data_IF_986559807790
#
_entry.id   IF_986559807790
#
_cell.length_a   1.000
_cell.length_b   1.000
_cell.length_c   1.000
_cell.angle_alpha   90.00
_cell.angle_beta   90.00
_cell.angle_gamma   90.00
#
_symmetry.space_group_name_H-M   'P 1'
#
loop_
_entity.id
_entity.type
_entity.pdbx_description
1 polymer ?
#
# COMPACT_ATOMS: atom_id res chain seq x y z
N UNK A 1 3.22 30.55 -27.10
CA UNK A 1 2.59 30.02 -26.53
C UNK A 1 2.43 28.84 -27.90
N UNK A 2 3.15 27.77 -27.72
CA UNK A 2 3.18 26.88 -28.54
C UNK A 2 1.79 26.15 -28.74
N UNK A 3 1.86 25.77 -29.85
CA UNK A 3 1.06 24.79 -30.26
C UNK A 3 0.81 23.35 -29.86
N UNK A 4 -0.50 22.64 -29.26
CA UNK A 4 -0.57 21.06 -28.92
C UNK A 4 -0.73 21.29 -30.38
N UNK A 5 0.52 20.38 -31.17
CA UNK A 5 0.36 19.80 -32.73
C UNK A 5 -0.35 18.66 -33.10
N UNK A 6 -0.35 17.38 -31.72
CA UNK A 6 -0.86 16.55 -31.56
C UNK A 6 -1.44 15.81 -30.48
N UNK A 7 -2.71 15.05 -30.37
CA UNK A 7 -3.45 15.00 -29.42
C UNK A 7 -3.76 13.12 -29.80
N UNK A 8 -3.63 12.22 -28.34
CA UNK A 8 -3.74 10.85 -29.16
C UNK A 8 -4.70 10.88 -27.90
N UNK A 9 -5.89 10.25 -28.24
CA UNK A 9 -7.18 9.94 -27.22
C UNK A 9 -7.24 8.69 -26.80
N UNK A 10 -6.53 8.78 -25.43
CA UNK A 10 -6.36 7.71 -24.06
C UNK A 10 -7.79 7.65 -23.67
N UNK A 11 -8.93 7.07 -24.66
CA UNK A 11 -10.01 6.90 -23.80
C UNK A 11 -10.02 4.98 -23.71
N UNK A 12 -9.75 4.66 -22.75
CA UNK A 12 -10.07 3.52 -22.02
C UNK A 12 -8.55 3.22 -21.53
N UNK A 13 -7.79 2.69 -20.04
CA UNK A 13 -6.81 2.13 -20.17
C UNK A 13 -6.58 0.43 -20.43
N UNK A 14 -7.39 0.12 -21.96
CA UNK A 14 -6.44 -1.18 -22.26
C UNK A 14 -5.53 -0.95 -23.89
N UNK A 15 -5.62 0.44 -24.02
CA UNK A 15 -5.09 1.14 -25.30
C UNK A 15 -3.55 0.24 -25.41
N UNK A 16 -3.17 -0.93 -26.24
CA UNK A 16 -1.79 -1.89 -26.38
C UNK A 16 -0.79 -0.98 -26.50
N UNK A 17 0.36 -0.57 -25.61
CA UNK A 17 1.47 0.01 -26.10
C UNK A 17 1.79 0.00 -27.72
N UNK A 18 1.52 -0.78 -28.09
CA UNK A 18 1.49 -0.98 -29.81
C UNK A 18 0.91 -0.23 -30.33
N UNK A 19 -0.17 0.18 -30.03
CA UNK A 19 -0.76 1.06 -30.59
C UNK A 19 -0.42 2.34 -30.35
N UNK A 20 -0.36 2.96 -29.41
CA UNK A 20 0.64 3.64 -28.85
C UNK A 20 1.68 4.43 -29.73
N UNK A 21 2.53 3.30 -29.97
CA UNK A 21 3.35 3.52 -30.84
C UNK A 21 3.74 3.69 -31.85
N UNK A 22 2.68 3.17 -32.96
CA UNK A 22 2.35 3.08 -33.86
C UNK A 22 1.56 4.67 -34.54
N UNK A 23 1.09 5.24 -33.14
CA UNK A 23 0.68 6.64 -33.61
C UNK A 23 1.83 7.68 -33.05
N UNK A 24 2.69 7.50 -32.18
CA UNK A 24 3.82 8.03 -31.72
C UNK A 24 4.89 8.38 -33.26
N UNK A 25 4.85 6.93 -33.87
CA UNK A 25 5.76 6.81 -34.98
C UNK A 25 5.28 7.26 -36.56
N UNK A 26 4.12 7.25 -36.58
CA UNK A 26 3.68 8.14 -37.46
C UNK A 26 3.05 9.56 -37.72
N UNK A 27 2.72 9.90 -36.43
CA UNK A 27 2.70 11.32 -36.61
C UNK A 27 3.28 12.41 -35.57
N UNK A 28 4.71 11.66 -35.42
CA UNK A 28 5.76 12.83 -34.90
C UNK A 28 7.31 12.50 -35.28
N UNK A 29 8.17 13.31 -35.08
CA UNK A 29 9.44 12.97 -34.98
C UNK A 29 10.26 13.17 -33.47
N UNK A 30 11.85 12.65 -33.55
CA UNK A 30 12.41 12.69 -32.76
C UNK A 30 12.63 14.06 -32.22
N UNK A 31 12.80 13.98 -30.65
CA UNK A 31 12.42 15.10 -30.08
C UNK A 31 11.10 15.81 -29.79
N UNK A 32 10.18 15.68 -30.87
CA UNK A 32 8.59 16.14 -30.74
C UNK A 32 8.36 15.92 -29.23
N UNK A 33 7.48 17.02 -28.57
CA UNK A 33 6.86 16.94 -27.83
C UNK A 33 4.85 16.91 -27.72
N UNK A 34 4.90 15.13 -27.29
CA UNK A 34 3.95 14.79 -26.54
C UNK A 34 3.08 15.83 -25.08
N UNK A 35 1.64 15.72 -25.96
CA UNK A 35 1.36 16.16 -24.41
C UNK A 35 -0.53 15.37 -24.41
N UNK A 36 0.13 14.49 -23.12
CA UNK A 36 -0.75 13.73 -22.89
C UNK A 36 -1.82 14.91 -21.67
N UNK A 37 -2.80 15.29 -21.91
CA UNK A 37 -3.60 15.87 -21.21
C UNK A 37 -4.57 15.46 -19.45
N UNK A 38 -4.92 14.29 -19.92
CA UNK A 38 -5.61 13.44 -18.93
C UNK A 38 -4.81 12.06 -18.30
N UNK A 39 -3.50 11.54 -18.69
CA UNK A 39 -2.78 10.77 -18.16
C UNK A 39 -3.27 9.82 -17.47
N UNK A 40 -4.26 8.91 -17.85
CA UNK A 40 -4.38 7.90 -17.00
C UNK A 40 -3.81 6.81 -16.75
N UNK A 41 -3.11 6.68 -17.72
CA UNK A 41 -1.94 5.98 -17.92
C UNK A 41 -0.81 5.92 -18.16
N UNK A 42 0.07 4.97 -17.45
CA UNK A 42 1.49 5.86 -17.95
C UNK A 42 2.16 5.43 -19.46
N UNK A 43 1.41 4.52 -19.97
CA UNK A 43 1.93 4.01 -21.45
C UNK A 43 1.82 5.24 -22.18
N UNK A 44 1.49 6.20 -22.19
CA UNK A 44 1.13 7.63 -24.04
C UNK A 44 2.91 7.37 -23.85
N UNK A 45 3.06 7.98 -22.21
CA UNK A 45 4.23 8.72 -21.94
C UNK A 45 5.60 8.01 -21.54
N UNK A 46 5.39 6.78 -21.52
CA UNK A 46 6.71 6.16 -21.15
C UNK A 46 7.01 5.48 -22.79
N UNK A 47 5.78 5.45 -23.58
CA UNK A 47 6.26 5.01 -24.96
C UNK A 47 6.39 6.19 -25.92
N UNK A 48 6.42 7.32 -25.91
CA UNK A 48 7.07 8.25 -25.72
C UNK A 48 8.40 8.64 -25.47
N UNK A 49 8.40 8.60 -24.23
CA UNK A 49 9.60 8.90 -24.10
C UNK A 49 10.89 7.48 -24.72
N UNK A 50 10.33 6.40 -24.52
CA UNK A 50 11.01 5.18 -25.05
C UNK A 50 11.17 5.62 -26.82
N UNK A 51 10.60 6.38 -27.57
CA UNK A 51 10.71 6.52 -28.93
C UNK A 51 11.67 7.79 -28.91
N UNK A 52 12.05 8.02 -27.74
CA UNK A 52 12.93 9.53 -27.90
C UNK A 52 12.34 11.20 -27.98
N UNK A 53 11.07 10.52 -27.70
CA UNK A 53 9.99 12.54 -27.28
C UNK A 53 10.30 12.72 -26.58
N UNK A 54 9.98 14.11 -26.14
CA UNK A 54 9.36 14.52 -24.97
C UNK A 54 8.12 14.83 -24.49
N UNK A 55 7.84 14.56 -23.48
CA UNK A 55 6.12 14.59 -23.14
C UNK A 55 5.82 15.24 -22.02
N UNK A 56 5.27 15.61 -21.71
CA UNK A 56 4.16 16.52 -20.76
C UNK A 56 3.06 15.61 -20.44
N UNK A 57 2.88 15.51 -18.96
CA UNK A 57 1.86 14.83 -18.76
C UNK A 57 0.88 15.65 -17.90
N UNK A 58 -0.41 15.57 -17.64
CA UNK A 58 -1.15 16.03 -16.28
C UNK A 58 -2.27 15.25 -16.50
N UNK A 59 -2.63 14.81 -15.15
CA UNK A 59 -3.39 14.55 -14.19
C UNK A 59 -4.50 15.07 -13.30
N UNK A 60 -5.48 14.97 -12.34
CA UNK A 60 -5.84 16.01 -11.39
C UNK A 60 -5.72 14.65 -10.18
N UNK A 61 -5.88 13.49 -10.47
CA UNK A 61 -5.27 12.36 -9.83
C UNK A 61 -4.05 12.30 -9.04
N UNK A 62 -3.74 12.56 -7.78
CA UNK A 62 -2.31 12.75 -7.31
C UNK A 62 -1.40 11.15 -7.27
N UNK A 63 -2.65 10.20 -7.38
CA UNK A 63 -2.20 9.09 -7.23
C UNK A 63 -1.55 8.52 -8.88
N UNK A 64 -2.28 8.75 -10.14
CA UNK A 64 -2.03 8.54 -11.05
C UNK A 64 -0.69 9.36 -11.78
N UNK A 65 -0.75 10.38 -11.35
CA UNK A 65 0.39 11.45 -11.44
C UNK A 65 1.92 10.60 -10.96
N UNK A 66 1.41 10.37 -9.64
CA UNK A 66 2.47 9.37 -8.70
C UNK A 66 3.23 8.34 -10.00
N UNK A 67 1.70 7.86 -10.44
CA UNK A 67 2.25 5.82 -11.21
C UNK A 67 2.90 6.26 -12.18
N UNK A 68 2.84 7.40 -12.74
CA UNK A 68 3.14 7.58 -14.23
C UNK A 68 4.63 8.19 -14.28
N UNK A 69 5.23 8.79 -12.86
CA UNK A 69 6.19 9.15 -12.65
C UNK A 69 7.30 8.21 -11.87
N UNK A 70 6.54 7.45 -11.63
CA UNK A 70 7.46 6.24 -10.96
C UNK A 70 7.56 5.23 -12.61
N UNK A 71 6.49 5.25 -13.44
CA UNK A 71 7.02 4.47 -14.09
C UNK A 71 7.83 4.79 -15.37
N UNK A 72 8.71 6.48 -15.09
CA UNK A 72 9.63 6.65 -15.84
C UNK A 72 10.67 7.31 -15.24
N UNK A 73 10.56 7.00 -13.94
CA UNK A 73 11.87 7.11 -13.13
C UNK A 73 12.31 5.51 -12.87
N UNK A 74 13.29 5.15 -13.37
CA UNK A 74 14.02 3.89 -12.86
C UNK A 74 14.90 3.63 -11.28
N UNK A 75 14.24 3.10 -10.52
CA UNK A 75 14.58 2.56 -9.06
C UNK A 75 14.98 1.70 -8.93
N UNK A 76 16.95 1.41 -8.71
CA UNK A 76 17.54 0.14 -9.09
C UNK A 76 16.88 -0.82 -7.54
N UNK A 77 16.48 -2.10 -7.53
CA UNK A 77 16.13 -3.36 -6.46
C UNK A 77 16.88 -2.49 -5.37
N UNK A 78 18.20 -2.80 -5.26
CA UNK A 78 19.11 -3.16 -4.03
C UNK A 78 18.51 -1.46 -3.24
N UNK A 79 18.15 -0.47 -4.06
CA UNK A 79 17.72 0.99 -3.32
C UNK A 79 16.36 0.84 -2.28
N UNK A 80 16.00 0.00 -3.07
CA UNK A 80 14.36 -0.23 -2.86
C UNK A 80 14.63 -1.43 -1.26
N UNK A 81 15.41 -2.41 -1.46
CA UNK A 81 15.98 -3.33 -0.18
C UNK A 81 17.10 -2.82 0.64
N UNK A 82 17.68 -1.63 0.45
CA UNK A 82 18.04 -1.12 1.42
C UNK A 82 17.10 0.17 2.46
N UNK A 83 16.19 0.92 1.98
CA UNK A 83 15.19 1.58 2.13
C UNK A 83 14.25 0.42 2.63
N UNK A 84 13.85 -0.65 2.50
CA UNK A 84 13.00 -1.74 3.46
C UNK A 84 13.82 -1.91 4.78
N UNK A 85 14.96 -2.65 4.55
CA UNK A 85 16.19 -2.51 5.82
C UNK A 85 16.33 -1.30 6.93
N UNK A 86 16.16 -0.28 6.30
CA UNK A 86 16.51 1.12 6.86
C UNK A 86 15.27 1.13 7.88
N UNK A 87 13.95 0.89 6.96
CA UNK A 87 12.75 1.09 7.71
C UNK A 87 12.44 -0.29 8.96
N UNK A 88 12.99 -1.23 8.66
CA UNK A 88 13.09 -2.25 9.30
C UNK A 88 14.00 -1.94 10.96
N UNK A 89 15.02 -1.45 10.59
CA UNK A 89 16.10 -1.52 11.72
C UNK A 89 15.98 0.01 12.29
N UNK A 90 14.81 0.82 11.27
CA UNK A 90 14.75 1.58 12.29
C UNK A 90 14.58 1.84 13.84
N UNK A 91 14.52 2.69 15.02
CA UNK A 91 14.90 2.64 16.35
C UNK A 91 12.66 2.66 16.65
N UNK A 92 12.68 1.81 17.56
CA UNK A 92 10.84 2.07 18.17
C UNK A 92 11.28 1.25 19.77
N UNK A 93 11.06 2.25 20.39
CA UNK A 93 11.31 1.79 22.07
C UNK A 93 12.62 1.62 22.20
N UNK A 94 12.98 0.22 22.63
CA UNK A 94 14.28 -0.62 22.79
C UNK A 94 14.73 -1.16 21.47
N UNK A 95 13.98 -1.12 20.98
CA UNK A 95 14.52 -2.37 19.16
C UNK A 95 13.90 -2.06 17.91
N UNK A 96 14.49 -2.47 17.15
CA UNK A 96 13.84 -2.16 15.57
C UNK A 96 12.39 -2.21 15.63
N UNK A 97 11.92 -1.33 14.26
CA UNK A 97 10.85 -1.33 13.92
C UNK A 97 10.05 -2.22 13.36
N UNK A 98 10.91 -3.35 12.97
CA UNK A 98 10.10 -4.74 12.35
C UNK A 98 9.86 -5.36 13.51
N UNK A 99 11.19 -5.98 14.64
CA UNK A 99 10.68 -6.90 15.73
C UNK A 99 9.85 -5.95 16.67
N UNK A 100 9.48 -4.81 16.87
CA UNK A 100 8.34 -4.18 17.31
C UNK A 100 6.80 -4.76 16.55
N UNK A 101 6.64 -4.49 15.68
CA UNK A 101 5.71 -4.65 14.68
C UNK A 101 5.18 -5.72 14.40
N UNK A 102 6.23 -6.89 14.09
CA UNK A 102 6.16 -8.27 14.27
C UNK A 102 5.19 -9.07 15.70
N UNK A 103 5.87 -8.45 17.17
CA UNK A 103 5.42 -8.62 18.25
C UNK A 103 3.56 -8.16 18.25
N UNK A 104 3.74 -7.54 17.75
CA UNK A 104 1.75 -7.14 17.87
C UNK A 104 0.96 -8.61 16.98
N UNK A 105 1.38 -9.34 16.34
CA UNK A 105 1.45 -10.52 15.77
C UNK A 105 1.86 -12.07 16.42
N UNK A 106 1.92 -11.85 17.96
CA UNK A 106 2.19 -12.76 18.38
C UNK A 106 1.49 -13.71 18.68
N UNK A 107 1.35 -14.94 19.00
CA UNK A 107 0.65 -16.11 19.42
C UNK A 107 1.48 -17.22 19.75
N UNK A 108 1.21 -18.51 20.74
CA UNK A 108 1.59 -19.87 21.20
C UNK A 108 1.41 -20.68 20.23
N UNK A 109 2.12 -21.08 20.01
CA UNK A 109 2.29 -22.44 18.91
C UNK A 109 0.83 -23.15 19.77
N UNK A 110 -0.23 -24.15 19.44
CA UNK A 110 -0.88 -25.06 20.19
C UNK A 110 -0.44 -26.55 20.22
N UNK A 111 0.79 -26.42 19.49
CA UNK A 111 1.35 -27.87 19.87
C UNK A 111 2.47 -27.94 20.70
N UNK A 112 3.21 -27.20 21.14
CA UNK A 112 4.44 -27.19 21.30
C UNK A 112 4.36 -25.86 22.90
N UNK A 113 4.11 -24.69 22.71
CA UNK A 113 3.54 -23.53 23.47
C UNK A 113 4.15 -22.52 23.17
N UNK A 114 5.45 -23.01 22.33
CA UNK A 114 6.48 -21.74 21.99
C UNK A 114 6.33 -20.42 20.85
N UNK A 115 6.37 -19.38 21.08
CA UNK A 115 5.95 -17.73 20.42
C UNK A 115 5.85 -17.86 19.13
N UNK A 116 4.97 -17.50 18.33
CA UNK A 116 5.06 -17.78 16.82
C UNK A 116 4.12 -16.49 16.39
N UNK A 117 4.85 -15.66 15.08
CA UNK A 117 4.08 -14.90 14.54
C UNK A 117 2.80 -15.40 13.66
N UNK A 118 1.69 -14.92 13.62
CA UNK A 118 0.46 -15.15 12.96
C UNK A 118 0.84 -14.69 11.31
N UNK A 119 0.17 -15.58 10.70
CA UNK A 119 0.47 -14.94 9.08
C UNK A 119 -0.81 -13.92 8.75
N UNK A 120 -1.85 -14.57 9.65
CA UNK A 120 -3.14 -13.98 9.03
C UNK A 120 -4.09 -14.04 10.38
N UNK A 121 -4.83 -13.58 10.71
CA UNK A 121 -6.33 -13.78 11.62
C UNK A 121 -7.58 -13.28 10.68
N UNK A 122 -8.71 -15.04 11.21
CA UNK A 122 -9.88 -14.81 10.71
C UNK A 122 -10.73 -13.98 11.33
N UNK A 123 -11.65 -13.19 11.08
CA UNK A 123 -12.46 -12.15 12.08
C UNK A 123 -13.70 -12.68 11.09
N UNK A 124 -14.66 -13.40 12.77
CA UNK A 124 -16.27 -13.06 11.91
C UNK A 124 -17.19 -11.56 11.64
N UNK A 125 -17.95 -11.88 10.88
CA UNK A 125 -18.44 -10.60 11.12
C UNK A 125 -19.24 -10.18 12.11
N UNK A 126 -19.19 -8.76 12.55
CA UNK A 126 -20.04 -8.73 13.37
C UNK A 126 -19.47 -9.24 15.40
N UNK A 127 -17.92 -9.35 15.15
CA UNK A 127 -17.18 -10.12 16.22
C UNK A 127 -16.11 -9.04 16.70
N UNK A 128 -15.72 -8.33 17.71
CA UNK A 128 -14.69 -7.69 18.62
C UNK A 128 -13.66 -8.11 18.42
N UNK A 129 -13.30 -9.45 18.13
CA UNK A 129 -12.32 -10.39 18.29
C UNK A 129 -12.16 -11.50 17.30
N UNK A 130 -10.78 -11.85 17.06
CA UNK A 130 -10.72 -13.06 15.65
C UNK A 130 -11.21 -14.81 16.33
N UNK A 131 -11.84 -15.05 15.15
CA UNK A 131 -12.32 -16.72 15.78
C UNK A 131 -10.86 -17.59 15.44
N UNK A 132 -10.03 -17.45 14.66
CA UNK A 132 -8.99 -18.39 14.21
C UNK A 132 -7.83 -17.53 14.09
N UNK A 133 -6.43 -17.76 13.83
CA UNK A 133 -5.40 -17.45 13.88
C UNK A 133 -4.55 -18.27 13.12
N UNK A 134 -3.90 -18.52 12.25
CA UNK A 134 -2.65 -18.84 11.01
C UNK A 134 -1.58 -18.97 11.19
N UNK A 135 -0.24 -19.78 11.54
CA UNK A 135 0.94 -19.45 11.79
C UNK A 135 1.66 -20.93 11.26
N UNK A 136 3.13 -21.00 10.83
CA UNK A 136 4.20 -21.40 10.96
C UNK A 136 4.87 -21.58 12.09
N UNK A 137 5.27 -22.99 12.82
CA UNK A 137 6.09 -23.31 13.85
C UNK A 137 7.33 -23.20 13.38
N UNK A 138 8.41 -22.48 13.87
CA UNK A 138 9.33 -22.79 13.54
C UNK A 138 10.20 -23.65 14.45
N UNK A 139 9.68 -24.24 15.86
CA UNK A 139 9.83 -24.73 16.64
C UNK A 139 10.00 -26.80 16.48
N UNK A 140 8.52 -26.64 16.34
CA UNK A 140 7.83 -28.00 15.57
C UNK A 140 7.40 -28.07 14.93
N UNK A 141 7.19 -27.26 13.77
CA UNK A 141 7.05 -27.47 12.42
C UNK A 141 5.45 -27.23 11.99
N UNK A 142 4.41 -27.65 13.34
CA UNK A 142 3.32 -27.16 13.20
C UNK A 142 2.74 -26.01 12.78
N UNK A 143 1.76 -25.99 11.37
CA UNK A 143 1.12 -25.41 10.67
C UNK A 143 -0.02 -25.15 10.61
N UNK A 144 -0.62 -23.71 9.89
CA UNK A 144 -2.10 -23.63 9.73
C UNK A 144 -3.26 -23.44 10.58
N UNK A 145 -4.29 -23.15 10.26
CA UNK A 145 -5.57 -22.03 11.40
C UNK A 145 -5.44 -23.37 12.40
N UNK A 146 -5.76 -22.46 13.44
CA UNK A 146 -6.00 -23.13 14.98
C UNK A 146 -7.51 -21.79 15.36
N UNK A 147 -8.10 -22.29 16.34
CA UNK A 147 -8.65 -21.44 17.10
C UNK A 147 -7.89 -20.41 18.16
N UNK A 148 -8.42 -19.10 18.00
CA UNK A 148 -8.07 -18.22 18.51
C UNK A 148 -8.25 -18.68 19.97
N UNK A 149 -6.88 -18.56 21.73
CA UNK A 149 -7.53 -18.79 22.37
C UNK A 149 -7.18 -17.10 23.49
N UNK A 150 -7.77 -16.61 24.96
CA UNK A 150 -7.82 -16.26 25.40
C UNK A 150 -6.16 -14.96 25.22
N UNK A 151 -5.25 -15.36 25.35
CA UNK A 151 -3.76 -14.92 24.92
C UNK A 151 -3.69 -13.89 24.10
N UNK A 152 -4.62 -14.52 22.46
CA UNK A 152 -4.39 -13.45 21.33
C UNK A 152 -5.31 -12.51 21.74
N UNK A 153 -6.28 -12.45 22.32
CA UNK A 153 -7.05 -11.92 22.26
C UNK A 153 -6.67 -10.42 23.53
N UNK A 154 -5.68 -10.83 24.65
CA UNK A 154 -4.76 -9.83 25.37
C UNK A 154 -4.15 -9.58 24.62
N UNK A 155 -3.58 -9.83 23.43
CA UNK A 155 -2.14 -8.94 22.53
C UNK A 155 -3.17 -8.12 21.70
N UNK A 156 -4.32 -7.96 21.48
CA UNK A 156 -5.07 -7.28 20.50
C UNK A 156 -5.44 -6.19 21.61
N UNK A 157 -5.56 -6.01 22.68
CA UNK A 157 -5.84 -4.88 24.01
C UNK A 157 -4.21 -4.22 24.30
N UNK A 158 -3.76 -4.84 24.28
CA UNK A 158 -2.60 -3.97 23.74
C UNK A 158 -2.00 -2.58 23.28
N UNK A 159 -2.97 -2.58 22.34
CA UNK A 159 -3.12 -1.33 21.26
C UNK A 159 -4.44 -0.40 21.66
N UNK A 160 -4.52 0.65 22.26
CA UNK A 160 -5.80 1.77 22.39
C UNK A 160 -6.63 1.65 21.24
N UNK A 161 -8.08 1.02 20.92
CA UNK A 161 -8.18 2.17 19.65
C UNK A 161 -8.30 3.21 19.10
N UNK A 162 -7.92 4.09 20.04
CA UNK A 162 -8.06 5.94 19.74
C UNK A 162 -7.12 6.32 19.97
N UNK A 163 -5.90 5.66 20.53
CA UNK A 163 -4.44 6.31 21.05
C UNK A 163 -3.69 7.02 19.82
N UNK A 164 -2.97 7.82 19.43
CA UNK A 164 -1.95 8.72 19.36
C UNK A 164 -1.71 8.42 17.32
N UNK A 165 -2.11 7.34 17.30
CA UNK A 165 -1.82 6.67 15.81
C UNK A 165 -3.36 6.69 15.16
N UNK A 166 -4.88 7.02 15.64
CA UNK A 166 -5.92 6.71 15.49
C UNK A 166 -5.45 8.33 14.68
N UNK A 167 -5.52 9.20 15.92
CA UNK A 167 -5.89 10.61 15.58
C UNK A 167 -4.86 11.22 14.67
N UNK A 168 -3.45 11.00 14.74
CA UNK A 168 -2.43 11.09 13.82
C UNK A 168 -3.08 10.86 12.32
N UNK A 169 -3.69 10.17 12.17
CA UNK A 169 -4.27 9.77 10.55
C UNK A 169 -5.35 10.50 10.26
N UNK A 170 -6.35 10.23 11.32
CA UNK A 170 -7.46 11.22 10.87
C UNK A 170 -7.54 12.84 10.72
N UNK A 171 -6.28 13.32 11.63
CA UNK A 171 -6.00 14.80 11.27
C UNK A 171 -5.42 14.85 10.38
N UNK A 172 -4.29 13.80 9.34
CA UNK A 172 -3.50 13.73 8.30
C UNK A 172 -4.60 13.85 6.98
N UNK A 173 -6.01 12.42 6.96
CA UNK A 173 -7.11 12.64 6.14
C UNK A 173 -7.68 13.88 6.05
N UNK A 174 -7.64 14.42 7.55
CA UNK A 174 -8.96 15.42 6.73
C UNK A 174 -8.72 16.39 8.31
N UNK A 175 -8.52 17.77 8.25
CA UNK A 175 -8.06 18.46 9.69
C UNK A 175 -9.51 19.29 9.52
N UNK A 176 -10.04 19.78 8.79
CA UNK A 176 -11.25 20.49 9.63
C UNK A 176 -12.23 19.77 10.33
N UNK A 177 -13.22 19.79 11.40
CA UNK A 177 -14.38 19.61 11.65
C UNK A 177 -15.34 19.19 10.60
N UNK A 178 -15.22 18.60 9.14
CA UNK A 178 -16.76 18.70 8.50
C UNK A 178 -17.23 17.17 7.98
N UNK A 179 -17.72 17.47 6.57
CA UNK A 179 -18.28 15.94 6.02
C UNK A 179 -16.79 15.32 5.87
N UNK A 180 -15.74 15.21 5.21
CA UNK A 180 -14.68 14.85 4.79
C UNK A 180 -13.93 13.96 5.94
N UNK A 181 -14.09 14.85 7.23
CA UNK A 181 -13.24 13.97 8.77
C UNK A 181 -14.53 13.02 9.14
N UNK A 182 -15.75 13.25 8.93
CA UNK A 182 -16.96 12.05 9.23
C UNK A 182 -16.65 10.80 8.52
N UNK A 183 -16.56 11.32 7.55
CA UNK A 183 -16.22 10.15 6.36
C UNK A 183 -15.06 9.66 6.15
N UNK A 184 -13.67 9.97 6.61
CA UNK A 184 -12.40 9.94 7.29
C UNK A 184 -12.50 8.68 8.12
N UNK A 185 -13.28 8.98 9.51
CA UNK A 185 -13.52 8.37 10.74
C UNK A 185 -14.30 6.91 10.63
N UNK A 186 -14.97 7.09 9.63
CA UNK A 186 -15.97 5.94 9.17
C UNK A 186 -14.66 4.65 8.25
N UNK A 187 -13.75 5.58 7.38
CA UNK A 187 -12.95 4.36 7.11
C UNK A 187 -12.27 4.01 7.77
N UNK A 188 -11.23 5.12 8.92
CA UNK A 188 -10.66 4.35 9.59
C UNK A 188 -11.16 2.66 10.66
N UNK A 189 -12.87 3.03 10.66
CA UNK A 189 -13.28 1.56 11.32
C UNK A 189 -13.02 0.64 10.14
N UNK A 190 -12.70 0.48 9.23
CA UNK A 190 -12.68 -0.78 8.37
C UNK A 190 -10.82 -1.36 8.68
N UNK A 191 -10.20 -0.51 9.67
CA UNK A 191 -8.89 -1.15 10.38
C UNK A 191 -9.13 -1.47 11.29
N UNK A 192 -8.56 -2.94 11.90
CA UNK A 192 -8.33 -3.00 13.32
C UNK A 192 -7.45 -1.58 13.91
N UNK A 193 -7.52 -1.83 15.39
CA UNK A 193 -6.65 -0.91 15.96
C UNK A 193 -5.21 -1.41 15.86
N UNK A 194 -4.42 -2.45 15.52
CA UNK A 194 -3.21 -3.02 15.08
C UNK A 194 -2.88 -2.78 14.00
N UNK A 195 -3.91 -2.89 13.12
CA UNK A 195 -3.61 -2.59 11.55
C UNK A 195 -2.99 -0.88 11.95
N UNK A 196 -4.07 -0.66 11.94
CA UNK A 196 -4.04 1.03 12.21
C UNK A 196 -2.90 1.34 12.52
N UNK A 197 -2.51 0.91 13.77
CA UNK A 197 -0.91 1.28 14.43
C UNK A 197 0.23 0.63 13.38
N UNK A 198 0.34 -0.42 12.57
CA UNK A 198 1.10 -0.63 11.96
C UNK A 198 1.15 0.22 10.83
N UNK A 199 0.07 0.44 10.26
CA UNK A 199 0.28 1.73 9.18
C UNK A 199 0.77 2.75 9.22
N UNK A 200 1.07 3.57 10.64
CA UNK A 200 0.50 4.87 11.03
C UNK A 200 2.65 4.74 11.34
N UNK A 201 2.68 3.64 11.97
CA UNK A 201 4.24 3.57 11.69
C UNK A 201 5.11 3.65 10.85
N UNK A 202 4.82 2.98 9.69
CA UNK A 202 5.37 2.65 8.38
C UNK A 202 5.17 3.91 7.79
N UNK A 203 4.35 4.81 7.69
CA UNK A 203 3.95 5.92 6.98
C UNK A 203 5.05 7.20 7.77
N UNK A 204 4.80 7.21 9.08
CA UNK A 204 6.25 8.16 9.82
C UNK A 204 7.24 7.60 9.63
N UNK A 205 7.60 6.44 9.34
CA UNK A 205 9.20 5.91 8.78
C UNK A 205 9.35 6.38 7.36
N UNK A 206 8.51 5.90 7.14
CA UNK A 206 8.83 6.64 5.15
C UNK A 206 8.97 7.99 5.25
N UNK A 207 8.21 8.34 5.49
CA UNK A 207 8.26 10.18 5.61
C UNK A 207 9.47 11.03 6.51
N UNK A 208 10.03 10.27 7.45
CA UNK A 208 10.71 10.92 8.27
C UNK A 208 12.02 10.30 7.27
N UNK A 209 12.58 9.59 7.02
CA UNK A 209 13.79 8.89 6.05
C UNK A 209 13.99 9.23 4.71
N UNK A 210 12.60 9.37 4.21
CA UNK A 210 12.83 9.17 2.86
C UNK A 210 12.20 10.57 2.38
N UNK A 211 11.71 11.82 2.96
CA UNK A 211 10.78 12.78 1.99
C UNK A 211 11.58 13.99 1.47
N UNK A 212 10.98 13.79 0.17
CA UNK A 212 11.30 14.23 -0.96
C UNK A 212 12.22 13.49 -2.02
N UNK A 213 12.26 12.17 -1.57
CA UNK A 213 12.60 10.95 -2.55
C UNK A 213 12.17 10.53 -3.12
N UNK A 214 12.77 10.03 -4.80
CA UNK A 214 12.13 8.76 -5.62
C UNK A 214 11.62 7.26 -4.45
N UNK A 215 12.38 7.08 -3.76
CA UNK A 215 12.20 6.25 -2.80
C UNK A 215 11.07 6.50 -2.07
N UNK A 216 10.70 7.82 -1.68
CA UNK A 216 9.58 7.85 -0.59
C UNK A 216 7.96 7.54 -1.66
N UNK A 217 8.67 8.12 -2.87
CA UNK A 217 7.36 8.07 -3.65
C UNK A 217 6.80 6.36 -3.98
N UNK A 218 7.97 5.56 -4.32
CA UNK A 218 8.03 4.06 -4.22
C UNK A 218 7.46 3.56 -3.07
N UNK A 219 7.37 4.00 -1.87
CA UNK A 219 7.04 3.62 -0.66
C UNK A 219 5.57 3.99 -0.50
N UNK A 220 5.20 5.30 -0.95
CA UNK A 220 3.68 5.40 -0.96
C UNK A 220 2.97 4.58 -1.58
N UNK A 221 3.56 4.40 -3.00
CA UNK A 221 2.56 3.03 -3.68
C UNK A 221 2.48 1.82 -2.70
N UNK A 222 3.59 1.09 -2.16
CA UNK A 222 3.70 -0.06 -1.16
C UNK A 222 2.69 0.21 -0.59
N UNK A 223 2.78 1.10 0.30
CA UNK A 223 2.20 1.90 1.52
C UNK A 223 0.42 1.48 1.05
N UNK A 224 0.15 2.04 -0.07
CA UNK A 224 -1.24 1.82 -0.82
C UNK A 224 -1.77 0.30 -0.50
N UNK A 225 -0.69 -0.40 -1.40
CA UNK A 225 -0.37 -2.11 -0.97
C UNK A 225 -1.06 -2.37 0.44
N UNK A 226 -0.32 -1.82 1.40
CA UNK A 226 -0.28 -2.45 2.64
C UNK A 226 -1.98 -2.08 3.56
N UNK A 227 -1.97 -0.71 3.04
CA UNK A 227 -3.62 -0.10 3.29
C UNK A 227 -5.08 -0.89 2.98
N UNK A 228 -4.84 -1.44 1.46
CA UNK A 228 -5.62 -2.18 0.98
C UNK A 228 -5.59 -3.66 2.30
N UNK A 229 -4.22 -4.34 1.99
CA UNK A 229 -4.56 -5.57 2.45
C UNK A 229 -4.74 -5.65 4.21
N UNK A 230 -4.42 -4.52 4.88
CA UNK A 230 -4.58 -4.34 6.36
C UNK A 230 -5.88 -4.00 6.60
N UNK A 231 -7.15 -3.92 6.05
CA UNK A 231 -8.56 -3.63 5.95
C UNK A 231 -8.99 -5.14 6.52
N UNK A 232 -10.19 -4.58 7.30
CA UNK A 232 -11.01 -6.34 7.68
C UNK A 232 -12.00 -6.30 6.26
N UNK A 233 -11.87 -5.91 5.00
CA UNK A 233 -12.36 -6.41 3.76
C UNK A 233 -12.16 -7.88 3.19
N UNK A 234 -10.79 -7.83 3.59
CA UNK A 234 -10.26 -8.58 2.46
C UNK A 234 -10.77 -10.12 3.51
N UNK A 235 -10.88 -11.29 1.93
CA UNK A 235 -11.74 -12.91 2.39
C UNK A 235 -10.19 -13.15 3.35
N UNK A 236 -10.88 -14.31 4.12
CA UNK A 236 -10.11 -15.13 4.66
C UNK A 236 -9.18 -16.13 3.14
N UNK A 237 -7.83 -16.22 3.14
CA UNK A 237 -6.59 -17.23 2.32
C UNK A 237 -7.71 -18.05 2.43
N UNK A 238 -8.22 -18.52 0.90
CA UNK A 238 -8.85 -19.95 0.64
C UNK A 238 -10.39 -19.72 0.53
N UNK A 239 -10.94 -18.51 0.95
CA UNK A 239 -12.05 -18.19 0.97
C UNK A 239 -12.74 -17.76 -0.70
N UNK A 240 -12.11 -18.21 -1.95
CA UNK A 240 -12.03 -17.62 -3.13
C UNK A 240 -13.47 -18.35 -3.68
N UNK A 241 -14.91 -18.25 -2.63
CA UNK A 241 -16.00 -18.62 -3.37
C UNK A 241 -16.95 -17.15 -3.81
N UNK A 242 -16.72 -16.20 -3.93
CA UNK A 242 -17.67 -15.03 -3.77
C UNK A 242 -16.82 -14.14 -4.68
N UNK A 243 -16.14 -14.16 -5.70
CA UNK A 243 -16.00 -13.19 -6.01
C UNK A 243 -16.29 -13.38 -8.27
N UNK A 244 -16.70 -14.86 -8.13
CA UNK A 244 -17.17 -14.78 -9.60
C UNK A 244 -18.66 -14.99 -10.23
N UNK A 245 -19.71 -14.42 -9.08
CA UNK A 245 -21.23 -13.91 -9.10
C UNK A 245 -21.28 -12.50 -8.70
N UNK A 246 -20.41 -11.55 -9.31
CA UNK A 246 -21.77 -10.26 -9.00
C UNK A 246 -21.05 -9.78 -10.62
#
# INVERSE_FOLDING_TARGET
MTSVEHFVPDAEADTSPRVVAAYIEAYTDVNDLIVDPFCRSPICVTTAVAAGRRAVAVNFSPLDALRTRLALVPVPTRDLDAAATRISDSPKFDMPLRRHLLRLYRTACRSCGNEVIADYFVWERGRDVPSQVSYRCAACGDAGLRDCVEADVQVLKDIDPRGLHYWYVLDRAARQDDEPRRFAAELLELYTPRSLYVLYNLVLKAEDLFAGSTIHDFLRLALLRCLELGSVLNPAPGDTELAETA
#
